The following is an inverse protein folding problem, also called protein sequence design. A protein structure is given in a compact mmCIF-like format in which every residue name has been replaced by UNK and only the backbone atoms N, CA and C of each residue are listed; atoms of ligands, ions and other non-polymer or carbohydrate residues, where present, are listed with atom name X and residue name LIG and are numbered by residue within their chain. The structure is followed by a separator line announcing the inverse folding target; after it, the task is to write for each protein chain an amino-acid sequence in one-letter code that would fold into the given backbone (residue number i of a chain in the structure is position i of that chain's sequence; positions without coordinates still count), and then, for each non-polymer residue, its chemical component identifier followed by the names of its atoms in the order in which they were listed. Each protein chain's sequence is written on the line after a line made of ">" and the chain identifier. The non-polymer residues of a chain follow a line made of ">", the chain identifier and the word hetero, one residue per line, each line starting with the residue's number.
data_IF_412544785561
#
_entry.id   IF_412544785561
#
_cell.length_a   1.000
_cell.length_b   1.000
_cell.length_c   1.000
_cell.angle_alpha   90.00
_cell.angle_beta   90.00
_cell.angle_gamma   90.00
#
_symmetry.space_group_name_H-M   'P 1'
#
loop_
_entity.id
_entity.type
_entity.pdbx_description
1 polymer ?
#
# COMPACT_ATOMS: atom_id res chain seq x y z
N UNK A 1 -9.77 -13.20 17.08
CA UNK A 1 -8.68 -13.57 16.38
C UNK A 1 -9.29 -13.30 14.85
N UNK A 2 -8.58 -12.30 14.09
CA UNK A 2 -8.87 -11.74 12.78
C UNK A 2 -8.04 -13.09 12.04
N UNK A 3 -9.26 -13.91 11.58
CA UNK A 3 -8.52 -15.07 10.52
C UNK A 3 -8.15 -14.26 9.16
N UNK A 4 -6.49 -13.90 8.92
CA UNK A 4 -6.64 -13.90 7.66
C UNK A 4 -6.93 -14.42 6.41
N UNK A 5 -8.16 -13.94 5.98
CA UNK A 5 -8.20 -14.26 4.72
C UNK A 5 -7.52 -14.21 3.68
N UNK A 6 -6.66 -15.59 3.57
CA UNK A 6 -5.66 -15.27 2.69
C UNK A 6 -5.80 -14.98 0.55
N UNK A 7 -6.97 -13.91 1.08
CA UNK A 7 -7.81 -14.10 -0.61
C UNK A 7 -7.61 -12.82 -1.11
N UNK A 8 -6.98 -11.70 -0.57
CA UNK A 8 -7.42 -10.39 -0.92
C UNK A 8 -6.04 -9.34 -0.04
N UNK A 9 -4.70 -9.35 -0.71
CA UNK A 9 -3.67 -8.53 -0.19
C UNK A 9 -3.33 -7.89 -2.02
N UNK A 10 -4.31 -7.91 -2.51
CA UNK A 10 -4.77 -7.05 -3.59
C UNK A 10 -5.20 -5.74 -4.26
N UNK A 11 -4.68 -4.76 -4.68
CA UNK A 11 -5.20 -3.68 -4.92
C UNK A 11 -6.88 -3.83 -5.52
N UNK A 12 -7.45 -3.14 -4.38
CA UNK A 12 -9.02 -2.86 -4.49
C UNK A 12 -9.68 -2.25 -5.57
N UNK A 13 -8.82 -0.90 -6.43
CA UNK A 13 -9.00 -0.60 -7.45
C UNK A 13 -8.16 0.38 -8.11
N UNK A 14 -8.34 0.97 -9.21
CA UNK A 14 -7.16 1.87 -9.89
C UNK A 14 -6.41 1.31 -11.05
N UNK A 15 -5.04 1.24 -11.13
CA UNK A 15 -4.27 1.35 -12.36
C UNK A 15 -3.81 -0.28 -11.96
N UNK A 16 -3.67 -0.63 -11.13
CA UNK A 16 -2.64 -1.91 -10.46
C UNK A 16 -4.24 -2.20 -9.92
N UNK A 17 -5.37 -2.31 -9.90
CA UNK A 17 -6.18 -3.33 -9.28
C UNK A 17 -5.94 -4.98 -9.73
N UNK A 18 -6.07 -5.43 -8.82
CA UNK A 18 -6.14 -6.74 -8.31
C UNK A 18 -4.19 -7.45 -8.44
N UNK A 19 -3.46 -6.50 -8.34
CA UNK A 19 -1.82 -6.37 -8.17
C UNK A 19 -1.69 -6.94 -6.46
N UNK A 20 -0.51 -7.84 -6.33
CA UNK A 20 -0.19 -7.51 -4.93
C UNK A 20 0.17 -6.12 -4.73
N UNK A 21 -0.28 -6.18 -2.97
CA UNK A 21 0.43 -4.72 -2.35
C UNK A 21 2.18 -4.86 -2.60
N UNK A 22 2.70 -6.18 -2.32
CA UNK A 22 4.07 -6.17 -2.96
C UNK A 22 4.77 -5.62 -3.83
N UNK A 23 4.24 -6.54 -4.62
CA UNK A 23 4.33 -6.05 -6.40
C UNK A 23 4.07 -4.49 -6.61
N UNK A 24 3.12 -3.81 -6.29
CA UNK A 24 2.70 -2.52 -6.29
C UNK A 24 3.78 -1.86 -6.27
N UNK A 25 4.61 -1.86 -4.65
CA UNK A 25 5.18 -1.16 -4.00
C UNK A 25 6.64 -1.10 -4.31
N UNK A 26 7.39 -2.37 -4.89
CA UNK A 26 8.63 -3.19 -5.47
C UNK A 26 8.32 -2.16 -7.26
N UNK A 27 7.05 -2.30 -7.47
CA UNK A 27 7.38 -1.63 -8.86
C UNK A 27 6.66 -0.15 -9.23
N UNK A 28 5.97 0.78 -8.73
CA UNK A 28 5.35 1.75 -8.28
C UNK A 28 5.10 2.18 -6.73
N UNK A 29 6.27 2.79 -6.41
CA UNK A 29 5.86 2.93 -4.88
C UNK A 29 5.22 4.47 -4.66
N UNK A 30 5.50 5.39 -5.98
CA UNK A 30 4.96 6.89 -5.64
C UNK A 30 3.86 6.63 -5.66
N UNK A 31 2.89 5.43 -6.43
CA UNK A 31 1.45 4.87 -6.82
C UNK A 31 0.90 4.45 -5.07
N UNK A 32 2.04 3.69 -4.36
CA UNK A 32 1.53 3.21 -3.78
C UNK A 32 1.30 4.32 -2.70
N UNK A 33 2.08 5.34 -1.82
CA UNK A 33 2.37 6.30 -1.55
C UNK A 33 0.76 7.41 -1.64
N UNK A 34 0.44 7.64 -3.05
CA UNK A 34 -0.87 8.37 -2.95
C UNK A 34 -1.62 7.31 -3.09
N UNK A 35 -1.77 5.99 -2.84
CA UNK A 35 -2.92 5.36 -2.79
C UNK A 35 -3.36 5.16 -1.36
N UNK A 36 -2.23 5.92 -0.25
CA UNK A 36 -2.70 5.19 0.99
C UNK A 36 -3.33 6.93 1.55
N UNK A 37 -2.92 7.82 -0.14
CA UNK A 37 -3.49 9.08 0.27
C UNK A 37 -4.92 8.97 0.41
N UNK A 38 -5.40 8.25 -0.62
CA UNK A 38 -6.70 8.28 -0.96
C UNK A 38 -7.81 7.54 0.05
N UNK A 39 -9.06 8.76 -0.22
CA UNK A 39 -10.05 8.86 0.84
C UNK A 39 -10.56 7.18 0.58
N UNK A 40 -11.08 6.99 -0.64
CA UNK A 40 -11.60 5.57 -1.03
C UNK A 40 -11.12 4.61 -0.22
N UNK A 41 -9.93 4.30 -0.27
CA UNK A 41 -8.71 3.38 0.02
C UNK A 41 -9.37 3.17 1.76
N UNK A 42 -9.51 4.35 2.34
CA UNK A 42 -9.20 4.57 3.51
C UNK A 42 -10.81 4.15 4.05
N UNK A 43 -11.63 4.79 3.52
CA UNK A 43 -13.38 4.61 4.34
C UNK A 43 -14.28 3.05 3.50
N UNK A 44 -13.48 3.14 2.14
CA UNK A 44 -14.34 1.56 1.98
C UNK A 44 -13.37 0.25 2.00
N UNK A 45 -12.09 0.21 1.95
CA UNK A 45 -11.36 -0.93 2.37
C UNK A 45 -10.42 -0.64 3.44
N UNK A 46 -10.76 -0.68 4.73
CA UNK A 46 -10.03 -0.12 5.90
C UNK A 46 -9.13 -1.48 5.86
N UNK A 47 -9.38 -2.19 5.62
CA UNK A 47 -8.02 -4.27 5.88
C UNK A 47 -7.10 -3.22 4.58
N UNK A 48 -7.48 -3.18 3.59
CA UNK A 48 -6.59 -3.18 2.61
C UNK A 48 -5.31 -1.91 2.54
N UNK A 49 -6.10 -0.55 3.14
CA UNK A 49 -5.22 0.24 3.79
C UNK A 49 -4.01 0.20 4.88
N UNK A 50 -4.69 -0.69 6.37
CA UNK A 50 -3.63 -1.05 7.00
C UNK A 50 -2.70 -2.48 6.58
N UNK A 51 -2.80 -3.34 5.50
CA UNK A 51 -2.21 -3.76 4.74
C UNK A 51 -1.03 -3.17 4.09
N UNK A 52 -1.48 -2.17 2.99
CA UNK A 52 -0.54 -1.58 2.08
C UNK A 52 0.44 -0.55 3.03
N UNK A 53 -0.25 0.11 4.14
CA UNK A 53 0.79 0.80 5.37
C UNK A 53 1.77 -0.23 5.68
N UNK A 54 1.59 -1.27 5.84
CA UNK A 54 2.16 -2.39 6.68
C UNK A 54 3.02 -2.89 5.45
N UNK A 55 2.83 -3.06 4.40
CA UNK A 55 4.15 -3.30 3.42
C UNK A 55 4.82 -2.26 3.22
N UNK A 56 4.27 -0.79 2.81
CA UNK A 56 5.08 0.45 2.82
C UNK A 56 6.20 1.10 4.15
N UNK A 57 5.75 0.16 5.55
CA UNK A 57 6.61 0.76 6.34
C UNK A 57 7.77 -0.25 6.09
N UNK A 58 7.48 -1.81 5.74
CA UNK A 58 8.34 -2.78 5.86
C UNK A 58 9.36 -2.91 5.05
N UNK A 59 9.52 -1.97 4.06
CA UNK A 59 9.88 -1.50 2.67
C UNK A 59 10.70 -0.24 2.97
N UNK A 60 10.19 0.46 4.00
CA UNK A 60 10.59 1.74 4.56
C UNK A 60 11.85 1.56 5.23
N UNK A 61 12.37 0.46 6.17
CA UNK A 61 12.80 -0.05 7.46
C UNK A 61 13.76 -0.82 6.61
N UNK A 62 14.04 -1.33 5.41
CA UNK A 62 14.73 -2.16 4.82
C UNK A 62 15.18 -1.37 3.94
N UNK A 63 14.82 -0.24 2.98
CA UNK A 63 15.52 0.58 2.30
C UNK A 63 15.95 2.03 2.39
N UNK A 64 16.68 2.52 2.90
CA UNK A 64 17.50 4.12 3.46
C UNK A 64 17.02 5.20 2.98
N UNK A 65 15.91 4.88 2.05
CA UNK A 65 15.45 6.40 0.99
C UNK A 65 14.19 6.79 0.96
N UNK A 66 13.23 5.82 1.29
CA UNK A 66 11.79 6.16 1.87
C UNK A 66 11.26 7.74 2.47
N UNK A 67 12.01 8.04 3.55
CA UNK A 67 12.01 9.24 3.76
C UNK A 67 12.20 10.58 3.24
N UNK A 68 12.59 10.24 1.91
CA UNK A 68 12.68 11.83 0.93
C UNK A 68 11.41 11.71 0.31
N UNK A 69 10.98 10.60 0.18
CA UNK A 69 9.35 10.73 -1.22
C UNK A 69 7.90 11.45 -0.15
N UNK A 70 7.87 11.03 0.79
CA UNK A 70 7.03 10.82 1.87
C UNK A 70 6.61 12.61 2.02
N UNK A 71 7.76 13.45 1.94
CA UNK A 71 7.78 15.06 2.09
C UNK A 71 7.97 15.54 0.64
N UNK A 72 7.04 15.61 0.13
CA UNK A 72 7.18 16.34 -1.18
C UNK A 72 7.51 18.14 -0.99
N UNK A 73 7.96 18.53 -1.55
CA UNK A 73 8.67 19.81 -1.85
C UNK A 73 7.29 20.05 -3.51
#
# INVERSE_FOLDING_TARGET
>A
MHIINSDTETVPFGKYEGWSFGELVDTDPSYALWLLRESELRSKYPDHYYDLEFYCLGLAAARRGWRRLARGD
#
